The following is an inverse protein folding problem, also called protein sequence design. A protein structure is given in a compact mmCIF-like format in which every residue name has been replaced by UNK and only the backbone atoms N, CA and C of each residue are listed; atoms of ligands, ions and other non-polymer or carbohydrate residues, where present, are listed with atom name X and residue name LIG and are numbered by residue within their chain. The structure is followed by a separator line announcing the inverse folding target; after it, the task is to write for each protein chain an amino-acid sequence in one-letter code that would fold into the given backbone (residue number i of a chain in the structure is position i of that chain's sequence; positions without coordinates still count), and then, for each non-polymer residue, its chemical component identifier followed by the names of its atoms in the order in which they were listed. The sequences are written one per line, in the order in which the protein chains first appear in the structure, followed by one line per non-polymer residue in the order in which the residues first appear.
data_IF_262747804189
#
_entry.id   IF_262747804189
#
_cell.length_a   1.000
_cell.length_b   1.000
_cell.length_c   1.000
_cell.angle_alpha   90.00
_cell.angle_beta   90.00
_cell.angle_gamma   90.00
#
_symmetry.space_group_name_H-M   'P 1'
#
loop_
_entity.id
_entity.type
_entity.pdbx_description
1 polymer ?
#
# COMPACT_ATOMS: atom_id res chain seq x y z
N UNK A 1 28.59 -2.76 -16.52
CA UNK A 1 28.11 -3.44 -15.22
C UNK A 1 26.65 -1.93 -14.92
N UNK A 2 25.42 -2.53 -15.10
CA UNK A 2 24.70 -1.18 -14.51
C UNK A 2 24.54 -1.21 -12.93
N UNK A 3 24.89 -0.56 -12.23
CA UNK A 3 25.08 -1.00 -10.63
C UNK A 3 23.78 -1.44 -10.36
N UNK A 4 24.15 -2.51 -9.71
CA UNK A 4 22.64 -3.32 -8.59
C UNK A 4 22.11 -2.01 -7.39
N UNK A 5 22.70 -0.96 -7.55
CA UNK A 5 22.13 -0.14 -6.15
C UNK A 5 20.55 1.32 -6.73
N UNK A 6 19.95 0.65 -7.63
CA UNK A 6 18.65 1.14 -8.43
C UNK A 6 17.20 0.27 -8.01
N UNK A 7 17.38 -0.73 -7.05
CA UNK A 7 16.15 -1.62 -6.99
C UNK A 7 15.64 -0.51 -5.59
N UNK A 8 14.01 -0.15 -5.63
CA UNK A 8 13.51 -0.26 -4.33
C UNK A 8 13.35 -1.30 -3.43
N UNK A 9 13.21 -1.50 -2.23
CA UNK A 9 12.69 -2.71 -1.47
C UNK A 9 10.89 -3.00 -2.21
N UNK A 10 10.82 -4.27 -1.87
CA UNK A 10 9.34 -4.80 -2.00
C UNK A 10 8.68 -5.15 -0.91
N UNK A 11 7.15 -5.34 -0.27
CA UNK A 11 6.39 -5.95 0.42
C UNK A 11 5.98 -7.19 0.18
N UNK A 12 5.70 -8.31 0.63
CA UNK A 12 4.95 -9.37 0.35
C UNK A 12 3.38 -9.02 1.74
N UNK A 13 2.46 -8.31 1.16
CA UNK A 13 1.52 -8.18 1.72
C UNK A 13 0.84 -8.98 2.42
N UNK A 14 0.42 -9.22 3.84
CA UNK A 14 -0.62 -10.03 4.64
C UNK A 14 -1.26 -9.18 5.40
N UNK A 15 -2.63 -9.65 5.24
CA UNK A 15 -3.79 -9.75 5.62
C UNK A 15 -4.23 -9.97 7.02
N UNK A 16 -4.18 -9.20 8.25
CA UNK A 16 -4.86 -9.46 9.61
C UNK A 16 -5.61 -8.73 10.24
N UNK A 17 -6.71 -9.90 10.93
CA UNK A 17 -7.36 -9.26 12.22
C UNK A 17 -6.88 -9.54 13.15
N UNK A 18 -7.35 -8.95 14.36
CA UNK A 18 -6.85 -8.98 15.63
C UNK A 18 -8.37 -9.20 16.74
N UNK A 19 -8.24 -10.65 17.22
CA UNK A 19 -9.66 -11.39 17.93
C UNK A 19 -8.68 -11.53 19.64
N UNK A 20 -8.61 -10.15 20.50
CA UNK A 20 -7.30 -10.52 22.04
C UNK A 20 -8.05 -12.05 22.50
N UNK A 21 -9.11 -12.70 22.92
CA UNK A 21 -9.53 -13.68 23.03
C UNK A 21 -9.48 -14.93 22.65
N UNK A 22 -8.72 -14.85 21.02
CA UNK A 22 -7.94 -15.91 20.58
C UNK A 22 -6.68 -16.82 20.48
N UNK A 23 -6.70 -17.61 20.12
CA UNK A 23 -4.86 -17.98 20.28
C UNK A 23 -4.92 -18.56 18.13
N UNK A 24 -4.03 -17.30 17.33
CA UNK A 24 -4.43 -18.00 16.19
C UNK A 24 -2.57 -17.96 15.65
N UNK A 25 -2.04 -18.03 16.61
CA UNK A 25 -0.02 -18.52 16.48
C UNK A 25 0.11 -19.42 15.58
N UNK A 26 0.53 -18.75 14.35
CA UNK A 26 1.17 -19.40 13.71
C UNK A 26 2.59 -20.74 13.73
N UNK A 27 2.55 -21.49 13.05
CA UNK A 27 3.66 -22.34 13.05
C UNK A 27 4.85 -21.56 12.80
N UNK A 28 6.18 -22.03 13.72
CA UNK A 28 7.04 -20.83 13.46
C UNK A 28 7.93 -21.39 11.94
N UNK A 29 8.04 -19.71 11.59
CA UNK A 29 8.56 -20.60 10.08
C UNK A 29 10.12 -20.52 10.26
N UNK A 30 10.61 -21.20 9.27
CA UNK A 30 11.73 -21.66 9.31
C UNK A 30 12.86 -20.65 8.90
N UNK A 31 12.24 -19.52 8.42
CA UNK A 31 13.31 -18.68 8.44
C UNK A 31 13.63 -17.51 9.30
N UNK A 32 12.49 -17.67 10.67
CA UNK A 32 12.41 -16.88 11.86
C UNK A 32 13.53 -16.32 12.06
N UNK A 33 14.36 -17.11 12.86
CA UNK A 33 15.74 -16.71 13.12
C UNK A 33 16.80 -15.97 12.03
N UNK A 34 16.54 -15.88 10.95
CA UNK A 34 17.10 -15.04 10.24
C UNK A 34 16.40 -13.62 9.96
N UNK A 35 15.66 -13.65 10.12
CA UNK A 35 14.97 -12.06 10.04
C UNK A 35 14.50 -11.68 11.50
N UNK A 36 14.45 -12.25 12.25
CA UNK A 36 14.05 -11.84 14.36
C UNK A 36 15.27 -10.41 14.02
N UNK A 37 16.31 -10.16 13.91
CA UNK A 37 17.30 -9.26 14.24
C UNK A 37 16.45 -7.60 13.67
N UNK A 38 15.26 -8.00 12.45
CA UNK A 38 14.54 -7.08 11.74
C UNK A 38 13.56 -6.31 12.64
N UNK A 39 12.86 -6.97 13.42
CA UNK A 39 12.16 -6.95 14.16
C UNK A 39 11.92 -6.65 15.68
N UNK A 40 13.01 -6.60 16.21
CA UNK A 40 13.29 -6.28 17.88
C UNK A 40 13.08 -4.77 18.02
N UNK A 41 13.13 -4.69 17.57
CA UNK A 41 12.63 -3.00 17.35
C UNK A 41 11.24 -2.57 17.61
N UNK A 42 10.58 -3.14 17.06
CA UNK A 42 8.79 -3.23 17.22
C UNK A 42 8.11 -3.72 18.53
N UNK A 43 7.35 -2.82 18.95
CA UNK A 43 6.80 -2.58 20.05
C UNK A 43 5.36 -2.68 20.05
N UNK A 44 4.84 -3.63 21.27
CA UNK A 44 3.11 -3.00 21.24
C UNK A 44 2.23 -1.85 20.76
N UNK A 45 2.80 -0.71 21.38
CA UNK A 45 2.47 0.60 21.59
C UNK A 45 3.51 1.75 21.01
N UNK A 46 2.97 2.73 20.46
CA UNK A 46 3.82 3.70 19.68
C UNK A 46 3.96 4.37 20.80
N UNK A 47 4.86 4.64 21.32
CA UNK A 47 5.78 5.79 22.70
C UNK A 47 5.54 7.40 22.21
N UNK A 48 5.34 7.37 20.53
CA UNK A 48 6.38 8.84 19.85
C UNK A 48 5.51 8.89 18.86
N UNK A 49 4.79 10.57 19.04
CA UNK A 49 4.35 10.71 17.56
C UNK A 49 5.18 10.34 16.21
N UNK A 50 4.74 10.06 15.64
CA UNK A 50 5.37 10.08 13.83
C UNK A 50 6.48 8.72 13.24
N UNK A 51 6.49 8.34 14.50
CA UNK A 51 7.16 6.82 14.32
C UNK A 51 6.01 5.08 14.51
N UNK A 52 6.77 4.60 13.26
CA UNK A 52 5.44 3.31 13.40
C UNK A 52 6.48 2.10 13.71
N UNK A 53 6.69 2.55 15.19
CA UNK A 53 7.58 1.49 16.07
C UNK A 53 6.37 0.32 16.60
N UNK A 54 5.28 0.97 17.27
CA UNK A 54 4.56 0.40 17.49
C UNK A 54 3.22 -0.43 16.55
N UNK A 55 3.03 -1.54 17.44
CA UNK A 55 1.55 -2.28 16.34
C UNK A 55 0.57 -1.47 17.01
N UNK A 56 -0.33 -1.08 17.43
CA UNK A 56 -0.93 -0.19 17.79
C UNK A 56 -1.20 1.03 18.14
N UNK A 57 -1.46 2.23 18.35
CA UNK A 57 -1.26 3.35 18.78
C UNK A 57 -2.84 3.90 19.92
N UNK A 58 -2.41 4.19 21.06
CA UNK A 58 -3.26 4.98 21.75
C UNK A 58 -4.67 5.77 20.88
N UNK A 59 -5.54 5.09 21.37
CA UNK A 59 -6.53 5.90 20.75
C UNK A 59 -6.67 7.61 20.80
N UNK A 60 -6.91 8.26 20.01
CA UNK A 60 -7.26 10.07 20.09
C UNK A 60 -8.16 10.60 19.56
N UNK A 61 -9.32 10.81 19.96
CA UNK A 61 -10.36 11.32 19.25
C UNK A 61 -10.11 12.32 18.12
N UNK A 62 -9.04 13.44 18.86
CA UNK A 62 -8.47 14.75 18.12
C UNK A 62 -7.89 14.49 17.12
N UNK A 63 -7.06 13.34 16.92
CA UNK A 63 -5.53 13.35 16.31
C UNK A 63 -5.41 11.89 15.82
N UNK A 64 -5.16 11.66 14.51
CA UNK A 64 -4.98 10.59 14.10
C UNK A 64 -3.56 10.18 14.31
N UNK A 65 -3.55 8.67 14.75
CA UNK A 65 -2.10 8.78 15.85
C UNK A 65 -1.70 7.10 14.39
N UNK A 66 -0.82 7.26 13.87
CA UNK A 66 -0.12 6.40 12.98
C UNK A 66 0.63 5.04 13.70
N UNK A 67 0.08 4.39 13.07
CA UNK A 67 0.57 2.48 13.80
C UNK A 67 0.75 1.73 13.05
N UNK A 68 1.22 0.78 12.73
CA UNK A 68 1.59 -0.67 12.36
C UNK A 68 -0.11 -1.20 12.09
N UNK A 69 -0.63 -1.26 12.54
CA UNK A 69 -2.44 -1.30 12.99
C UNK A 69 -3.38 -0.48 11.72
N UNK A 70 -2.95 1.18 12.20
CA UNK A 70 -3.76 2.04 11.77
C UNK A 70 -3.42 2.48 10.14
N UNK A 71 -1.79 2.34 9.93
CA UNK A 71 -1.16 3.39 9.25
C UNK A 71 -2.30 2.69 7.16
N UNK A 72 -2.29 0.94 7.44
CA UNK A 72 -2.22 0.09 5.87
C UNK A 72 -3.73 -0.85 6.52
N UNK A 73 -4.33 0.17 7.39
CA UNK A 73 -5.94 -0.47 7.45
C UNK A 73 -7.13 -0.23 6.84
N UNK A 74 -7.18 -1.90 5.96
CA UNK A 74 -7.97 -1.80 4.83
C UNK A 74 -9.66 -1.79 5.21
N UNK A 75 -10.19 -2.69 6.20
CA UNK A 75 -11.34 -2.09 6.70
C UNK A 75 -11.32 -2.00 7.84
N UNK A 76 -12.61 -1.02 8.27
CA UNK A 76 -12.79 -0.10 9.65
C UNK A 76 -13.82 -0.96 9.95
N UNK A 77 -13.93 -1.16 11.31
CA UNK A 77 -15.14 -2.50 11.41
C UNK A 77 -16.35 -0.97 11.70
N UNK A 78 -15.65 -0.14 12.96
CA UNK A 78 -16.51 1.19 13.34
C UNK A 78 -17.10 1.83 12.13
N UNK A 79 -16.86 1.94 11.30
CA UNK A 79 -17.72 1.98 9.95
C UNK A 79 -19.16 1.33 9.58
N UNK A 80 -18.84 0.66 10.13
CA UNK A 80 -20.51 -0.84 10.17
C UNK A 80 -21.26 -1.13 11.25
N UNK A 81 -22.18 -1.69 11.03
CA UNK A 81 -23.21 -2.00 12.60
C UNK A 81 -21.71 -3.05 13.14
N UNK A 82 -21.93 -3.08 14.57
CA UNK A 82 -20.57 -3.23 14.99
C UNK A 82 -20.91 -5.07 15.43
N UNK A 83 -22.22 -5.44 14.84
CA UNK A 83 -22.66 -6.44 15.29
C UNK A 83 -22.31 -7.40 13.48
N UNK A 84 -22.26 -6.57 13.20
CA UNK A 84 -21.67 -7.50 11.69
C UNK A 84 -20.26 -8.05 11.55
N UNK A 85 -19.22 -7.08 12.22
CA UNK A 85 -17.67 -7.44 12.22
C UNK A 85 -17.19 -7.50 13.66
N UNK A 86 -16.13 -8.54 13.11
CA UNK A 86 -16.17 -8.53 15.25
C UNK A 86 -14.07 -7.78 15.09
N UNK A 87 -13.78 -7.63 13.87
CA UNK A 87 -12.24 -6.53 14.04
C UNK A 87 -12.06 -6.24 12.63
N UNK A 88 -11.31 -4.90 13.14
CA UNK A 88 -10.63 -4.53 11.37
C UNK A 88 -9.61 -5.17 11.00
N UNK A 89 -9.47 -4.84 9.43
CA UNK A 89 -8.74 -5.81 8.77
C UNK A 89 -7.54 -4.88 8.26
N UNK A 90 -6.27 -4.86 8.65
CA UNK A 90 -5.46 -4.27 8.36
C UNK A 90 -4.22 -5.05 7.48
N UNK A 91 -3.65 -4.04 6.58
CA UNK A 91 -2.28 -5.39 5.54
C UNK A 91 -1.32 -4.58 5.77
N UNK A 92 -0.55 -5.46 6.64
CA UNK A 92 1.28 -5.02 7.10
C UNK A 92 2.20 -4.69 6.13
N UNK A 93 2.38 -3.29 6.22
CA UNK A 93 3.34 -2.61 5.47
C UNK A 93 4.56 -2.11 6.26
N UNK A 94 4.73 -2.53 7.40
CA UNK A 94 5.98 -1.98 8.00
C UNK A 94 6.49 -3.45 9.03
N UNK A 95 7.88 -3.05 9.41
CA UNK A 95 8.48 -4.18 9.59
C UNK A 95 9.11 -5.31 8.55
N UNK A 96 7.53 -5.52 7.66
CA UNK A 96 8.19 -7.06 6.30
C UNK A 96 8.28 -6.16 4.88
N UNK A 97 9.29 -4.99 5.00
CA UNK A 97 9.37 -4.46 4.04
C UNK A 97 11.29 -5.15 3.18
N UNK A 98 10.73 -5.93 2.31
CA UNK A 98 12.44 -6.81 1.75
C UNK A 98 13.09 -6.45 1.11
N UNK A 99 14.48 -5.89 1.58
CA UNK A 99 15.40 -5.45 0.67
C UNK A 99 16.90 -6.10 0.45
N UNK A 100 16.71 -7.42 0.93
CA UNK A 100 17.55 -7.73 1.00
C UNK A 100 18.22 -8.70 -0.71
N UNK A 101 16.92 -9.01 -1.66
CA UNK A 101 17.41 -8.89 -2.83
C UNK A 101 16.48 -8.04 -3.70
N UNK A 102 16.67 -7.89 -5.18
CA UNK A 102 16.33 -7.16 -6.39
C UNK A 102 15.12 -8.32 -7.27
N UNK A 103 14.31 -7.54 -7.70
CA UNK A 103 13.10 -8.33 -8.66
C UNK A 103 13.29 -7.80 -10.03
N UNK A 104 14.63 -7.19 -10.30
CA UNK A 104 14.79 -6.68 -11.34
C UNK A 104 16.00 -6.93 -12.38
N UNK A 105 16.00 -7.58 -13.23
CA UNK A 105 17.72 -7.72 -14.09
C UNK A 105 18.30 -8.96 -13.56
N UNK A 106 17.58 -9.43 -12.78
CA UNK A 106 18.45 -10.68 -12.43
C UNK A 106 17.44 -12.21 -12.82
N UNK A 107 17.98 -13.42 -12.98
CA UNK A 107 17.33 -14.84 -13.24
C UNK A 107 16.00 -15.23 -13.01
N UNK A 108 15.20 -16.20 -13.65
CA UNK A 108 13.81 -16.04 -12.61
C UNK A 108 14.50 -17.10 -11.44
N UNK A 109 15.13 -18.00 -11.16
CA UNK A 109 15.15 -18.84 -9.89
C UNK A 109 15.94 -17.55 -8.50
N UNK A 110 16.64 -16.59 -9.32
CA UNK A 110 17.00 -15.41 -8.03
C UNK A 110 15.79 -14.88 -7.92
N UNK A 111 14.96 -14.36 -8.51
CA UNK A 111 13.72 -13.95 -8.45
C UNK A 111 12.82 -14.67 -7.36
N UNK A 112 12.53 -15.73 -7.64
CA UNK A 112 11.67 -16.53 -7.15
C UNK A 112 12.15 -16.65 -5.82
N UNK A 113 13.50 -16.96 -5.61
CA UNK A 113 14.03 -16.79 -4.28
C UNK A 113 13.52 -15.74 -3.59
N UNK A 114 13.93 -14.71 -4.30
CA UNK A 114 13.83 -13.04 -3.34
C UNK A 114 12.11 -12.75 -2.91
N UNK A 115 11.54 -13.78 -4.15
CA UNK A 115 9.76 -13.75 -3.82
C UNK A 115 9.49 -14.44 -1.98
N UNK A 116 10.25 -15.98 -2.12
CA UNK A 116 9.94 -16.98 -1.08
C UNK A 116 10.69 -16.17 0.11
N UNK A 117 11.86 -15.33 0.12
CA UNK A 117 12.08 -15.05 1.02
C UNK A 117 11.69 -13.38 1.77
N UNK A 118 11.04 -12.66 0.74
CA UNK A 118 9.90 -11.65 1.54
C UNK A 118 8.33 -12.26 1.81
N UNK A 119 7.86 -13.32 1.48
CA UNK A 119 7.24 -14.23 2.38
C UNK A 119 7.57 -14.24 3.25
N UNK A 120 8.55 -15.25 3.65
CA UNK A 120 8.81 -15.64 4.93
C UNK A 120 8.94 -14.42 5.91
N UNK A 121 9.60 -13.40 5.35
CA UNK A 121 9.84 -12.20 6.04
C UNK A 121 8.64 -12.02 6.69
N UNK A 122 7.45 -11.42 6.26
CA UNK A 122 6.13 -11.34 6.72
C UNK A 122 5.26 -12.54 7.34
N UNK A 123 5.61 -13.85 7.03
CA UNK A 123 5.22 -14.65 8.47
C UNK A 123 6.22 -14.79 9.36
N UNK A 124 6.89 -14.29 9.40
CA UNK A 124 8.17 -14.30 10.32
C UNK A 124 7.53 -13.00 11.78
N UNK A 125 7.38 -11.72 11.00
CA UNK A 125 6.93 -10.47 11.23
C UNK A 125 5.96 -10.88 11.87
N UNK A 126 4.58 -11.92 11.41
CA UNK A 126 3.63 -12.00 12.57
C UNK A 126 3.45 -13.19 13.51
N UNK A 127 4.35 -14.25 13.69
CA UNK A 127 4.94 -14.71 14.67
C UNK A 127 5.23 -13.91 15.53
N UNK A 128 6.90 -13.06 15.28
CA UNK A 128 7.23 -12.59 16.26
C UNK A 128 6.25 -11.57 16.89
N UNK A 129 5.21 -10.74 16.08
CA UNK A 129 4.19 -10.47 16.95
C UNK A 129 3.14 -10.79 17.57
N UNK A 130 3.13 -12.22 17.23
CA UNK A 130 2.16 -13.30 18.54
C UNK A 130 2.37 -13.83 19.30
N UNK A 131 3.86 -14.24 19.67
CA UNK A 131 4.50 -14.66 20.28
C UNK A 131 5.32 -14.15 21.15
N UNK A 132 6.62 -12.90 20.74
CA UNK A 132 7.57 -12.02 21.36
C UNK A 132 6.40 -11.09 22.70
N UNK A 133 5.58 -10.45 21.32
CA UNK A 133 4.53 -9.40 21.56
C UNK A 133 3.83 -9.58 22.61
N UNK A 134 3.45 -11.08 22.43
CA UNK A 134 1.84 -11.66 23.04
C UNK A 134 1.06 -11.35 22.17
N UNK A 135 0.51 -11.05 21.39
CA UNK A 135 -0.71 -10.28 19.94
C UNK A 135 -1.14 -12.08 19.58
N UNK A 136 -1.18 -12.91 20.50
CA UNK A 136 -1.76 -13.96 19.43
C UNK A 136 -3.16 -14.34 19.05
N UNK A 137 -3.70 -13.59 19.21
CA UNK A 137 -5.22 -12.92 18.81
C UNK A 137 -4.63 -12.24 16.93
N UNK A 138 -4.28 -12.40 16.81
CA UNK A 138 -3.61 -11.58 15.21
C UNK A 138 -4.37 -13.03 14.14
N UNK A 139 -5.08 -12.89 13.13
CA UNK A 139 -5.77 -13.27 12.78
C UNK A 139 -4.99 -13.37 11.43
N UNK A 140 -3.70 -14.34 10.58
CA UNK A 140 -4.35 -14.11 8.96
C UNK A 140 -5.26 -14.49 8.45
N UNK A 141 -5.49 -13.37 7.42
CA UNK A 141 -7.13 -13.82 6.37
C UNK A 141 -6.75 -14.03 5.24
N UNK A 142 -6.91 -15.61 4.57
CA UNK A 142 -6.70 -16.08 3.57
C UNK A 142 -7.99 -15.54 2.60
N UNK A 143 -8.77 -15.22 3.06
CA UNK A 143 -10.20 -14.84 2.34
C UNK A 143 -9.88 -13.20 1.86
N UNK A 144 -9.05 -12.69 2.22
CA UNK A 144 -8.98 -11.52 1.72
C UNK A 144 -8.09 -11.09 0.28
N UNK A 145 -6.95 -12.52 0.47
CA UNK A 145 -6.79 -12.43 -0.66
C UNK A 145 -7.23 -13.54 -1.44
N UNK A 146 -7.76 -14.78 -1.43
CA UNK A 146 -8.10 -15.79 -1.66
C UNK A 146 -6.79 -16.41 -1.94
N UNK A 147 -6.11 -16.46 -0.87
CA UNK A 147 -4.30 -17.44 -0.62
C UNK A 147 -4.69 -18.28 0.90
N UNK A 148 -4.23 -19.57 1.14
CA UNK A 148 -4.31 -20.35 2.11
C UNK A 148 -3.45 -19.68 3.68
N UNK A 149 -3.11 -18.59 3.18
CA UNK A 149 -1.84 -18.26 4.18
C UNK A 149 -1.98 -16.79 4.35
N UNK A 150 -2.55 -15.74 3.65
CA UNK A 150 -3.61 -14.27 4.19
C UNK A 150 -2.26 -13.84 3.27
N UNK A 151 -1.11 -14.15 2.23
CA UNK A 151 -0.23 -13.02 1.58
C UNK A 151 -0.96 -13.01 0.42
N UNK A 152 -1.05 -11.93 0.13
CA UNK A 152 -1.31 -11.63 -1.47
C UNK A 152 -0.61 -12.21 -2.65
N UNK A 153 -1.11 -12.43 -3.88
CA UNK A 153 -0.79 -13.48 -4.43
C UNK A 153 0.88 -12.90 -5.49
N UNK A 154 0.54 -11.49 -5.26
CA UNK A 154 2.28 -10.63 -5.56
C UNK A 154 2.37 -9.80 -5.02
N UNK A 155 3.89 -9.41 -4.29
CA UNK A 155 4.13 -8.08 -3.79
C UNK A 155 3.59 -6.71 -4.07
N UNK A 156 3.49 -6.42 -3.33
CA UNK A 156 3.77 -4.75 -3.28
C UNK A 156 5.06 -4.37 -3.65
N UNK A 157 5.21 -3.76 -5.25
CA UNK A 157 6.34 -3.45 -5.83
C UNK A 157 6.24 -1.82 -5.85
N UNK A 158 7.38 -0.83 -4.87
CA UNK A 158 7.01 0.54 -4.90
C UNK A 158 7.49 1.14 -6.35
N UNK A 159 8.22 0.75 -7.19
CA UNK A 159 8.57 0.81 -8.68
C UNK A 159 7.68 0.19 -9.74
N UNK A 160 6.72 1.25 -10.51
CA UNK A 160 5.97 0.85 -11.65
C UNK A 160 6.65 0.51 -12.19
N UNK A 161 6.06 -0.58 -12.51
CA UNK A 161 6.99 -1.65 -13.81
C UNK A 161 7.04 -0.41 -15.22
N UNK A 162 7.42 0.20 -15.40
CA UNK A 162 7.19 1.12 -16.49
C UNK A 162 6.83 0.66 -17.56
N UNK A 163 5.29 0.80 -17.63
CA UNK A 163 4.78 0.45 -18.92
C UNK A 163 5.13 1.17 -19.92
N UNK A 164 5.21 0.65 -21.10
CA UNK A 164 6.06 1.55 -22.64
C UNK A 164 4.90 2.20 -23.06
N UNK A 165 4.37 3.43 -22.13
CA UNK A 165 2.87 4.11 -22.48
C UNK A 165 3.33 4.88 -23.58
N UNK A 166 2.30 5.19 -24.47
CA UNK A 166 2.18 5.88 -25.99
C UNK A 166 2.84 7.25 -25.38
N UNK A 167 2.30 7.68 -24.31
CA UNK A 167 3.11 9.00 -23.65
C UNK A 167 3.77 8.84 -22.49
N UNK A 168 4.48 9.25 -21.70
CA UNK A 168 5.28 9.65 -20.51
C UNK A 168 5.32 10.60 -20.14
N UNK A 169 4.34 11.10 -19.03
CA UNK A 169 4.72 12.12 -18.25
C UNK A 169 5.76 11.80 -17.37
N UNK A 170 6.82 13.32 -17.16
CA UNK A 170 8.03 13.59 -16.17
C UNK A 170 7.71 14.75 -15.27
N UNK A 171 8.76 14.12 -14.32
CA UNK A 171 8.50 14.88 -13.25
C UNK A 171 8.92 16.35 -13.53
N UNK A 172 9.23 16.71 -14.19
CA UNK A 172 9.49 18.49 -15.38
C UNK A 172 8.33 18.55 -15.81
N UNK A 173 6.69 17.85 -15.85
CA UNK A 173 5.81 18.47 -16.09
C UNK A 173 5.12 19.23 -15.27
N UNK A 174 5.31 18.88 -14.05
CA UNK A 174 4.52 19.95 -13.02
C UNK A 174 5.51 20.07 -11.71
N UNK A 175 7.03 20.01 -12.02
CA UNK A 175 7.43 20.86 -11.19
C UNK A 175 7.02 22.79 -10.93
N UNK A 176 7.24 22.92 -9.72
CA UNK A 176 6.72 24.34 -9.44
C UNK A 176 7.53 25.27 -10.21
N UNK A 177 8.69 24.70 -9.83
CA UNK A 177 10.34 26.14 -10.26
C UNK A 177 10.56 25.79 -11.84
N UNK A 178 10.10 24.52 -12.64
CA UNK A 178 10.21 24.91 -14.25
C UNK A 178 8.70 25.33 -14.42
N UNK A 179 7.76 25.10 -14.18
CA UNK A 179 6.49 25.69 -14.35
C UNK A 179 5.85 26.99 -13.25
N UNK A 180 6.18 27.99 -13.46
CA UNK A 180 5.67 28.84 -12.06
C UNK A 180 4.57 28.92 -12.44
N UNK A 181 3.66 29.01 -13.33
CA UNK A 181 2.53 29.36 -13.54
C UNK A 181 1.66 27.95 -13.58
N UNK A 182 1.50 27.21 -13.14
CA UNK A 182 0.93 25.61 -13.35
C UNK A 182 1.83 24.36 -13.77
N UNK A 183 1.05 23.37 -13.65
CA UNK A 183 1.58 22.01 -14.60
C UNK A 183 1.32 22.31 -16.23
N UNK A 184 2.00 21.60 -16.53
CA UNK A 184 1.53 21.25 -17.90
C UNK A 184 0.01 20.88 -18.51
N UNK A 185 -0.70 21.14 -19.05
CA UNK A 185 -2.01 21.13 -19.71
C UNK A 185 -1.73 20.02 -20.73
N UNK A 186 -2.97 19.02 -20.35
CA UNK A 186 -3.09 18.26 -21.59
C UNK A 186 -4.54 17.93 -22.08
N UNK A 187 -4.90 18.02 -23.15
CA UNK A 187 -6.26 18.02 -23.68
C UNK A 187 -6.90 16.72 -23.71
N UNK A 188 -6.51 15.99 -23.42
CA UNK A 188 -6.78 14.47 -23.21
C UNK A 188 -7.20 14.07 -21.69
N UNK A 189 -6.85 15.25 -20.84
CA UNK A 189 -6.41 14.47 -19.32
C UNK A 189 -8.07 14.53 -18.82
N UNK A 190 -8.36 13.37 -18.47
CA UNK A 190 -9.23 12.44 -18.03
C UNK A 190 -9.09 12.50 -16.17
N UNK A 191 -8.69 13.14 -15.11
CA UNK A 191 -8.23 13.46 -14.35
C UNK A 191 -7.42 14.00 -13.46
N UNK A 192 -6.83 14.43 -12.94
CA UNK A 192 -5.39 14.67 -11.53
C UNK A 192 -4.81 14.16 -10.54
N UNK A 193 -4.03 13.82 -10.09
CA UNK A 193 -3.00 12.93 -9.52
C UNK A 193 -2.09 14.03 -8.57
N UNK A 194 -1.76 14.22 -7.02
CA UNK A 194 -1.05 14.73 -6.34
C UNK A 194 -0.04 14.33 -5.74
N UNK A 195 0.71 12.94 -6.08
CA UNK A 195 1.56 12.08 -5.32
C UNK A 195 3.28 12.51 -5.47
N UNK A 196 3.60 12.60 -5.10
CA UNK A 196 4.42 13.43 -4.29
C UNK A 196 5.56 11.78 -4.85
N UNK A 197 6.91 12.09 -5.18
CA UNK A 197 7.74 11.67 -5.08
C UNK A 197 8.20 10.80 -3.85
N UNK A 198 8.20 9.62 -3.95
CA UNK A 198 8.37 8.71 -3.01
C UNK A 198 9.47 8.24 -2.85
N UNK A 199 11.04 8.82 -2.84
CA UNK A 199 12.08 7.95 -2.43
C UNK A 199 12.70 8.67 -1.52
N UNK A 200 12.68 7.32 -0.14
CA UNK A 200 13.05 7.30 0.66
C UNK A 200 14.38 7.37 1.22
N UNK A 201 15.44 6.31 0.62
CA UNK A 201 17.08 6.06 0.07
C UNK A 201 17.50 8.03 0.75
N UNK A 202 18.67 7.94 1.39
CA UNK A 202 19.12 8.94 1.80
C UNK A 202 20.29 9.54 -0.10
N UNK A 203 20.33 10.04 -0.14
CA UNK A 203 21.81 10.11 -0.92
C UNK A 203 22.84 10.42 -0.81
N UNK A 204 23.82 9.71 -1.64
CA UNK A 204 24.77 9.28 -1.47
C UNK A 204 25.77 9.84 -0.73
N UNK A 205 25.47 11.26 -0.57
CA UNK A 205 26.69 12.51 -0.09
C UNK A 205 25.65 12.54 1.24
N UNK A 206 25.11 11.91 1.76
CA UNK A 206 24.45 11.90 3.29
C UNK A 206 23.32 13.10 2.85
N UNK A 207 22.88 13.91 1.68
CA UNK A 207 21.70 14.74 2.24
C UNK A 207 20.20 14.23 2.21
N UNK A 208 19.31 14.88 2.44
CA UNK A 208 18.23 14.48 2.45
C UNK A 208 17.51 13.66 1.50
N UNK A 209 16.79 12.73 1.84
CA UNK A 209 16.11 11.98 0.58
C UNK A 209 15.49 12.91 -0.41
N UNK A 210 14.90 12.22 -1.73
CA UNK A 210 14.47 13.09 -2.38
C UNK A 210 12.97 13.29 -1.79
N UNK A 211 12.48 12.23 -1.34
CA UNK A 211 10.89 12.44 -1.03
C UNK A 211 10.55 14.00 -0.36
N UNK A 212 12.02 14.30 0.70
CA UNK A 212 12.15 15.36 1.20
C UNK A 212 12.50 16.81 0.69
N UNK A 213 13.44 15.95 -0.15
CA UNK A 213 13.93 17.47 -0.93
C UNK A 213 13.14 18.04 -1.83
N UNK A 214 12.03 17.42 -2.64
CA UNK A 214 10.87 18.08 -3.58
C UNK A 214 10.02 17.99 -2.36
N UNK A 215 10.01 17.74 -1.55
CA UNK A 215 8.60 18.03 -1.02
C UNK A 215 7.61 19.43 -0.77
N UNK A 216 6.71 19.42 -1.76
CA UNK A 216 5.53 20.48 -2.13
C UNK A 216 6.65 21.30 -3.10
N UNK A 217 7.22 20.95 -3.93
CA UNK A 217 7.68 20.80 -4.97
C UNK A 217 7.59 20.90 -6.36
N UNK A 218 6.13 20.50 -6.20
CA UNK A 218 5.36 19.88 -7.83
C UNK A 218 3.82 20.40 -7.40
N UNK A 219 3.42 21.12 -8.45
CA UNK A 219 1.74 21.05 -8.73
C UNK A 219 1.36 19.86 -9.30
N UNK A 220 -0.80 19.83 -8.74
CA UNK A 220 -1.03 18.50 -9.03
C UNK A 220 -1.14 18.19 -10.57
N UNK A 221 -0.58 17.38 -10.88
CA UNK A 221 -0.61 17.21 -12.60
C UNK A 221 -1.24 16.25 -13.01
N UNK A 222 -2.12 16.60 -14.55
CA UNK A 222 -2.64 16.39 -14.80
C UNK A 222 -3.02 14.18 -15.50
N UNK A 223 -3.79 14.16 -16.00
CA UNK A 223 -3.89 12.38 -16.01
C UNK A 223 -4.25 12.39 -17.82
N UNK A 224 -3.35 12.42 -18.37
CA UNK A 224 -3.95 11.83 -19.90
C UNK A 224 -3.88 9.78 -19.98
N UNK A 225 -5.05 9.61 -20.84
CA UNK A 225 -4.98 8.58 -20.79
C UNK A 225 -4.18 7.86 -21.62
N UNK A 226 -3.57 8.40 -22.35
CA UNK A 226 -2.34 7.72 -23.22
C UNK A 226 -1.30 7.44 -22.51
N UNK A 227 -0.94 8.17 -21.18
CA UNK A 227 -0.29 7.35 -20.04
C UNK A 227 -0.65 5.90 -19.51
N UNK A 228 -1.91 5.39 -19.51
CA UNK A 228 -2.41 4.24 -18.97
C UNK A 228 -2.18 3.40 -20.28
N UNK A 229 -2.44 3.72 -21.26
CA UNK A 229 -1.83 2.65 -22.46
C UNK A 229 -0.85 2.44 -22.93
N UNK A 230 -0.77 0.84 -23.07
CA UNK A 230 0.72 0.48 -23.83
C UNK A 230 0.94 0.61 -25.13
N UNK A 231 1.96 1.33 -25.39
CA UNK A 231 2.10 1.09 -27.21
C UNK A 231 1.61 0.04 -27.60
N UNK A 232 0.97 0.10 -28.28
CA UNK A 232 0.65 -1.58 -29.25
C UNK A 232 2.02 -1.01 -30.37
N UNK A 233 3.01 -2.23 -30.50
CA UNK A 233 3.06 -2.64 -31.88
C UNK A 233 2.52 -3.29 -32.64
N UNK A 234 2.30 -1.99 -34.02
CA UNK A 234 1.77 -2.80 -34.85
C UNK A 234 1.70 -3.97 -35.46
N UNK A 235 0.55 -5.30 -35.23
CA UNK A 235 -0.13 -6.02 -36.21
C UNK A 235 -1.53 -6.53 -34.98
N UNK A 236 -2.64 -6.78 -35.85
CA UNK A 236 -3.76 -6.82 -34.80
C UNK A 236 -3.66 -8.53 -35.07
N UNK A 237 -3.31 -8.97 -33.72
CA UNK A 237 -3.47 -9.91 -33.77
C UNK A 237 -5.24 -10.91 -33.08
N UNK A 238 -5.84 -11.49 -33.81
CA UNK A 238 -6.76 -12.07 -33.99
C UNK A 238 -7.30 -12.90 -32.59
N UNK A 239 -6.75 -12.25 -31.28
CA UNK A 239 -6.93 -13.15 -30.08
C UNK A 239 -7.62 -12.39 -29.48
N UNK A 240 -9.24 -11.73 -29.63
CA UNK A 240 -9.99 -11.18 -28.29
C UNK A 240 -10.75 -12.41 -27.95
N UNK A 241 -10.19 -13.35 -27.30
CA UNK A 241 -10.48 -14.26 -26.37
C UNK A 241 -11.74 -13.50 -25.20
N UNK A 242 -12.73 -12.83 -25.18
CA UNK A 242 -13.47 -12.71 -24.15
C UNK A 242 -13.28 -12.74 -22.66
N UNK A 243 -12.70 -12.11 -22.13
CA UNK A 243 -12.65 -12.03 -21.01
C UNK A 243 -13.73 -11.14 -20.09
N UNK A 244 -15.00 -10.89 -20.21
CA UNK A 244 -15.89 -9.54 -19.47
C UNK A 244 -15.35 -9.38 -18.73
N UNK A 245 -14.56 -7.65 -18.82
CA UNK A 245 -14.58 -6.79 -17.46
C UNK A 245 -15.70 -6.91 -16.76
N UNK A 246 -15.82 -7.05 -15.78
CA UNK A 246 -16.50 -7.34 -14.31
C UNK A 246 -16.00 -5.66 -13.52
N UNK A 247 -17.30 -4.75 -13.66
CA UNK A 247 -17.41 -3.71 -12.81
C UNK A 247 -16.74 -3.16 -11.57
N UNK A 248 -16.63 -4.48 -10.44
CA UNK A 248 -16.29 -4.56 -9.17
C UNK A 248 -15.44 -4.08 -8.78
N UNK A 249 -14.45 -3.73 -9.40
CA UNK A 249 -12.86 -3.33 -8.04
C UNK A 249 -12.38 -2.18 -9.35
N UNK A 250 -12.84 -1.42 -8.21
CA UNK A 250 -12.67 0.23 -8.10
C UNK A 250 -11.31 0.14 -7.24
N UNK A 251 -10.27 0.54 -7.91
CA UNK A 251 -9.02 0.47 -6.84
C UNK A 251 -9.30 1.82 -5.92
N UNK A 252 -9.20 1.62 -4.48
CA UNK A 252 -8.88 3.45 -4.34
C UNK A 252 -7.37 3.69 -3.91
N UNK A 253 -6.59 4.76 -4.25
CA UNK A 253 -5.80 4.84 -4.06
C UNK A 253 -6.09 5.77 -2.56
N UNK A 254 -5.48 5.47 -1.53
CA UNK A 254 -5.89 6.37 -0.17
C UNK A 254 -4.72 7.56 -0.86
N UNK A 255 -5.25 8.57 -0.82
CA UNK A 255 -4.42 9.73 -1.46
C UNK A 255 -5.06 10.78 0.46
N UNK A 256 -3.60 11.68 1.13
CA UNK A 256 -3.71 12.16 1.98
C UNK A 256 -4.85 12.74 2.59
N UNK A 257 -5.64 12.92 3.58
CA UNK A 257 -6.70 13.47 4.31
C UNK A 257 -5.81 15.11 5.18
N UNK A 258 -6.16 16.34 4.21
CA UNK A 258 -5.91 17.06 5.24
C UNK A 258 -7.63 17.63 4.83
N UNK A 259 -7.75 18.13 6.32
CA UNK A 259 -9.28 18.09 7.31
C UNK A 259 -9.40 19.16 6.20
N UNK A 260 -11.08 18.48 6.10
CA UNK A 260 -12.31 19.30 5.55
C UNK A 260 -13.46 18.73 6.82
N UNK A 261 -13.60 19.56 7.40
CA UNK A 261 -14.85 19.64 8.72
C UNK A 261 -16.44 19.52 7.81
N UNK A 262 -16.62 18.01 7.85
CA UNK A 262 -18.02 18.03 7.80
C UNK A 262 -18.92 18.09 9.06
N UNK A 263 -19.34 19.10 9.10
CA UNK A 263 -20.51 19.76 10.22
C UNK A 263 -21.48 18.64 9.53
N UNK A 264 -21.95 18.16 10.93
CA UNK A 264 -23.19 16.90 10.88
C UNK A 264 -24.34 17.60 10.40
N UNK A 265 -24.98 17.21 9.17
CA UNK A 265 -26.96 17.11 8.97
C UNK A 265 -26.77 16.22 7.63
N UNK A 266 -27.11 15.05 7.84
CA UNK A 266 -27.73 14.05 6.70
C UNK A 266 -29.45 13.96 7.18
N UNK A 267 -30.28 14.67 6.57
CA UNK A 267 -31.81 14.68 7.22
C UNK A 267 -32.18 13.74 5.64
N UNK A 268 -32.58 12.22 5.92
CA UNK A 268 -32.70 11.27 5.25
C UNK A 268 -34.56 12.05 4.28
N UNK A 269 -34.18 11.73 2.94
CA UNK A 269 -35.42 11.73 2.09
C UNK A 269 -35.48 10.86 1.43
N UNK A 270 -35.89 9.67 1.95
CA UNK A 270 -36.72 8.93 1.27
C UNK A 270 -37.90 8.57 1.54
N UNK A 271 -38.89 8.88 0.61
CA UNK A 271 -40.40 8.43 0.34
C UNK A 271 -40.64 7.72 -0.95
N UNK A 272 -41.02 6.79 -0.35
CA UNK A 272 -41.90 5.60 -0.87
C UNK A 272 -43.52 6.02 -0.92
N UNK A 273 -43.70 6.58 -2.57
CA UNK A 273 -45.02 6.77 -2.90
C UNK A 273 -45.75 5.33 -3.02
N UNK A 274 -47.12 5.05 -2.22
CA UNK A 274 -47.94 4.36 -2.40
C UNK A 274 -48.77 4.03 -3.62
N UNK A 275 -48.77 3.11 -4.48
CA UNK A 275 -49.89 2.76 -5.56
C UNK A 275 -50.93 2.71 -5.19
N UNK A 276 -51.98 3.60 -5.67
CA UNK A 276 -53.68 3.29 -5.52
C UNK A 276 -54.24 3.60 -7.23
N UNK A 277 -54.71 2.35 -7.15
CA UNK A 277 -55.71 2.95 -8.46
C UNK A 277 -55.81 1.77 -9.34
#
# INVERSE_FOLDING_TARGET
MPSRSGSKPFTHLIALSYHPENDFTIPKPVAYEKFYPKFSHITATTERSGAMAGLFAENDADAYRQSMWNFRRHFCRDNFDRNLFNSDITVLMNGNEYRDRVLTGVSPTEKQTALEEAKALSLSLVYYLQTELGFKGLLPRPDVFDTSNGLAAHPYIRESRRIKAEFTIREQDFRIDMHPDGPVDYADSVGVSGYRIDIHEKAKDGGPNITSAVHGQHWVQQLPPRRTHPRTSSKPDSCLQKHRYNPRYQWFLPGSFHRMEYRRSCRFIGGILPEHG
#
